data_IF_151774462470
#
_entry.id   IF_151774462470
#
_cell.length_a   1.000
_cell.length_b   1.000
_cell.length_c   1.000
_cell.angle_alpha   90.00
_cell.angle_beta   90.00
_cell.angle_gamma   90.00
#
_symmetry.space_group_name_H-M   'P 1'
#
loop_
_entity.id
_entity.type
_entity.pdbx_description
1 polymer ?
#
# COMPACT_ATOMS: atom_id res chain seq x y z
N UNK A 1 -5.19 -39.50 -21.81
CA UNK A 1 -5.66 -38.35 -20.87
C UNK A 1 -4.41 -37.15 -20.77
N UNK A 2 -4.57 -36.15 -21.58
CA UNK A 2 -3.55 -34.94 -21.71
C UNK A 2 -3.48 -34.41 -20.64
N UNK A 3 -2.03 -34.24 -20.23
CA UNK A 3 -1.36 -33.89 -18.60
C UNK A 3 -1.75 -32.39 -19.42
N UNK A 4 -2.70 -31.39 -18.94
CA UNK A 4 -2.35 -29.71 -19.19
C UNK A 4 -1.60 -29.28 -18.26
N UNK A 5 -0.08 -29.39 -19.13
CA UNK A 5 0.94 -28.50 -18.17
C UNK A 5 0.44 -26.94 -17.98
N UNK A 6 0.04 -26.83 -16.88
CA UNK A 6 -0.35 -25.80 -16.11
C UNK A 6 0.68 -24.73 -15.62
N UNK A 7 1.57 -24.36 -16.93
CA UNK A 7 2.82 -22.90 -16.73
C UNK A 7 1.93 -22.40 -15.26
N UNK A 8 2.64 -21.35 -14.46
CA UNK A 8 2.05 -20.52 -13.50
C UNK A 8 2.27 -19.26 -13.93
N UNK A 9 0.29 -19.35 -13.62
CA UNK A 9 -0.30 -18.01 -14.40
C UNK A 9 0.92 -16.65 -14.00
N UNK A 10 2.04 -15.99 -14.82
CA UNK A 10 2.85 -14.98 -14.27
C UNK A 10 1.76 -13.68 -13.89
N UNK A 11 1.85 -12.74 -13.26
CA UNK A 11 1.23 -11.68 -12.63
C UNK A 11 2.29 -10.72 -12.64
N UNK A 12 1.92 -9.93 -13.76
CA UNK A 12 2.84 -8.98 -14.36
C UNK A 12 2.18 -7.30 -14.10
N UNK A 13 2.68 -6.22 -14.37
CA UNK A 13 2.59 -5.32 -13.83
C UNK A 13 3.29 -4.44 -14.48
N UNK A 14 2.75 -3.49 -15.70
CA UNK A 14 4.06 -2.84 -16.75
C UNK A 14 3.67 -0.86 -16.29
N UNK A 15 4.77 -0.52 -16.38
CA UNK A 15 4.85 1.27 -16.14
C UNK A 15 5.52 1.41 -17.61
N UNK A 16 4.97 2.27 -17.65
CA UNK A 16 5.51 3.19 -19.15
C UNK A 16 4.68 4.61 -19.11
N UNK A 17 5.84 5.21 -19.71
CA UNK A 17 5.50 6.56 -20.39
C UNK A 17 4.18 6.65 -21.18
N UNK A 18 3.59 7.93 -20.89
CA UNK A 18 2.23 7.97 -21.67
C UNK A 18 2.95 9.20 -22.89
N UNK A 19 3.20 8.92 -23.84
CA UNK A 19 2.99 9.64 -24.95
C UNK A 19 2.30 11.25 -25.09
N UNK A 20 1.17 10.59 -24.46
CA UNK A 20 0.22 12.24 -25.10
C UNK A 20 0.10 13.02 -23.92
N UNK A 21 1.14 12.46 -22.59
CA UNK A 21 1.08 13.47 -21.13
C UNK A 21 2.56 13.75 -20.55
N UNK A 22 3.32 13.91 -21.48
CA UNK A 22 4.52 14.63 -21.35
C UNK A 22 5.60 13.48 -20.62
N UNK A 23 5.26 12.34 -20.70
CA UNK A 23 6.07 11.39 -20.37
C UNK A 23 5.88 10.78 -18.78
N UNK A 24 4.60 11.07 -18.31
CA UNK A 24 3.85 10.88 -17.45
C UNK A 24 3.69 9.31 -17.08
N UNK A 25 4.11 8.38 -15.75
CA UNK A 25 3.81 7.32 -16.07
C UNK A 25 2.61 6.90 -15.69
N UNK A 26 2.61 5.73 -16.67
CA UNK A 26 1.04 4.98 -16.55
C UNK A 26 1.33 3.67 -15.90
N UNK A 27 0.58 2.89 -15.00
CA UNK A 27 0.68 1.83 -14.57
C UNK A 27 -0.44 0.61 -15.55
N UNK A 28 0.05 -0.36 -15.96
CA UNK A 28 -0.79 -1.49 -16.58
C UNK A 28 -1.14 -2.98 -16.26
N UNK A 29 -2.35 -3.36 -15.89
CA UNK A 29 -2.75 -4.24 -15.21
C UNK A 29 -3.98 -5.00 -15.88
N UNK A 30 -3.42 -6.50 -17.35
CA UNK A 30 -4.67 -6.55 -17.89
C UNK A 30 -4.77 -5.07 -18.72
N UNK A 31 -6.36 -4.84 -18.49
CA UNK A 31 -7.23 -3.96 -19.24
C UNK A 31 -7.55 -2.77 -18.46
N UNK A 32 -6.85 -3.33 -17.39
CA UNK A 32 -6.62 -1.46 -16.30
C UNK A 32 -5.89 -0.38 -16.61
N UNK A 33 -5.71 0.46 -16.15
CA UNK A 33 -5.12 1.24 -16.08
C UNK A 33 -4.63 2.11 -14.53
N UNK A 34 -3.73 2.97 -14.55
CA UNK A 34 -3.82 3.90 -13.13
C UNK A 34 -2.68 4.72 -13.33
N UNK A 35 -2.53 5.73 -13.16
CA UNK A 35 -2.09 6.78 -12.96
C UNK A 35 -0.70 6.52 -11.79
N UNK A 36 0.60 7.23 -12.27
CA UNK A 36 1.62 7.54 -11.10
C UNK A 36 2.27 8.66 -11.34
N UNK A 37 2.14 8.70 -9.79
CA UNK A 37 2.70 9.76 -9.78
C UNK A 37 4.19 10.27 -9.40
N UNK A 38 4.81 11.54 -9.39
CA UNK A 38 6.35 11.68 -9.44
C UNK A 38 7.01 12.71 -10.29
N UNK A 39 8.13 13.12 -10.20
CA UNK A 39 8.63 13.82 -10.87
C UNK A 39 9.05 13.30 -12.18
N UNK A 40 9.20 14.14 -13.48
CA UNK A 40 9.17 13.51 -15.12
C UNK A 40 10.03 13.59 -15.39
N UNK A 41 11.64 13.97 -14.60
CA UNK A 41 12.80 14.46 -14.91
C UNK A 41 12.58 15.38 -16.09
N UNK A 42 12.04 16.18 -16.01
CA UNK A 42 11.98 17.69 -16.90
C UNK A 42 11.76 18.65 -15.99
N UNK A 43 11.11 18.73 -14.58
CA UNK A 43 11.15 19.71 -13.47
C UNK A 43 9.66 19.52 -13.29
N UNK A 44 8.87 18.93 -13.89
CA UNK A 44 7.35 18.94 -13.38
C UNK A 44 7.09 17.62 -12.36
N UNK A 45 5.92 17.45 -11.59
CA UNK A 45 4.94 16.63 -10.96
C UNK A 45 4.20 16.22 -11.82
N UNK A 46 4.04 14.61 -12.12
CA UNK A 46 2.65 13.93 -12.47
C UNK A 46 2.02 13.73 -11.17
N UNK A 47 0.51 13.77 -11.66
CA UNK A 47 -0.19 13.73 -10.68
C UNK A 47 -0.74 11.75 -10.43
N UNK A 48 -0.97 11.32 -9.72
CA UNK A 48 -1.05 10.06 -8.99
C UNK A 48 -0.08 9.80 -7.71
N UNK A 49 -0.38 8.52 -7.41
CA UNK A 49 0.18 8.13 -6.17
C UNK A 49 1.83 7.68 -6.64
N UNK A 50 2.63 8.06 -5.92
CA UNK A 50 3.91 7.26 -5.94
C UNK A 50 4.24 6.46 -5.62
N UNK A 51 5.80 5.79 -6.14
CA UNK A 51 5.43 4.18 -6.06
C UNK A 51 5.56 4.05 -4.38
N UNK A 52 5.86 4.51 -3.00
CA UNK A 52 5.49 4.11 -1.48
C UNK A 52 4.10 4.36 -1.10
N UNK A 53 3.45 5.23 -1.76
CA UNK A 53 2.15 5.45 -2.22
C UNK A 53 1.10 4.13 -2.80
N UNK A 54 1.90 3.75 -3.53
CA UNK A 54 1.56 2.53 -4.00
C UNK A 54 1.67 1.40 -3.33
N UNK A 55 2.73 1.04 -2.66
CA UNK A 55 3.60 0.56 -1.67
C UNK A 55 2.41 -0.05 -0.34
N UNK A 56 2.08 1.39 -0.33
CA UNK A 56 1.11 1.79 0.98
C UNK A 56 -0.19 1.13 0.81
N UNK A 57 -0.32 1.49 -0.60
CA UNK A 57 -2.18 1.01 -0.67
C UNK A 57 -2.11 -0.14 -0.72
N UNK A 58 -1.02 -1.24 -1.15
CA UNK A 58 -1.32 -2.28 -1.50
C UNK A 58 -1.05 -3.11 -0.37
N UNK A 59 -0.37 -2.61 0.33
CA UNK A 59 -0.61 -3.43 2.06
C UNK A 59 -2.31 -2.94 2.57
N UNK A 60 -2.67 -1.22 2.47
CA UNK A 60 -4.05 -1.38 3.14
C UNK A 60 -5.15 -2.29 2.37
N UNK A 61 -4.73 -2.36 0.73
CA UNK A 61 -5.98 -3.05 0.48
C UNK A 61 -6.19 -4.48 0.97
N UNK A 62 -4.94 -5.28 0.99
CA UNK A 62 -4.37 -6.71 1.08
C UNK A 62 -5.27 -7.04 2.52
N UNK A 63 -5.04 -5.93 3.43
CA UNK A 63 -5.64 -6.04 5.14
C UNK A 63 -7.05 -6.07 5.29
N UNK A 64 -7.93 -5.30 4.56
CA UNK A 64 -9.00 -4.99 4.60
C UNK A 64 -9.60 -5.42 3.58
N UNK A 65 -8.91 -6.34 2.46
CA UNK A 65 -9.88 -7.63 2.14
C UNK A 65 -9.32 -9.22 2.88
N UNK A 66 -8.43 -9.19 3.95
CA UNK A 66 -8.09 -10.49 5.34
C UNK A 66 -9.30 -9.89 6.09
N UNK A 67 -9.30 -9.04 6.65
CA UNK A 67 -10.36 -8.52 7.86
C UNK A 67 -12.10 -8.78 6.98
N UNK A 68 -12.55 -8.57 6.09
CA UNK A 68 -13.61 -8.42 5.42
C UNK A 68 -13.96 -10.21 5.38
N UNK A 69 -12.77 -11.01 4.85
CA UNK A 69 -13.05 -11.92 4.77
C UNK A 69 -13.06 -12.77 5.78
N UNK A 70 -12.01 -12.25 6.75
CA UNK A 70 -12.26 -13.35 8.21
C UNK A 70 -13.23 -12.82 9.32
N UNK A 71 -13.98 -11.41 8.88
CA UNK A 71 -15.17 -11.63 9.68
C UNK A 71 -16.83 -12.06 8.93
N UNK A 72 -16.35 -12.35 7.88
CA UNK A 72 -17.30 -13.05 7.51
C UNK A 72 -17.45 -14.87 7.60
N UNK A 73 -16.38 -14.70 7.66
CA UNK A 73 -15.87 -16.48 7.78
C UNK A 73 -16.57 -16.88 9.61
N UNK A 74 -16.17 -15.74 10.48
CA UNK A 74 -16.59 -15.58 12.09
C UNK A 74 -18.29 -14.84 12.18
N UNK A 75 -18.99 -14.61 10.53
CA UNK A 75 -20.03 -14.04 11.05
C UNK A 75 -20.05 -12.88 11.82
N UNK A 76 -19.01 -12.06 11.80
CA UNK A 76 -19.10 -11.01 12.66
C UNK A 76 -19.74 -9.72 11.86
N UNK A 77 -20.52 -8.61 12.93
CA UNK A 77 -21.26 -7.89 12.31
C UNK A 77 -20.22 -6.52 11.83
N UNK A 78 -19.71 -7.03 11.10
CA UNK A 78 -18.71 -5.52 10.26
C UNK A 78 -19.37 -5.25 9.26
N UNK A 79 -19.94 -3.96 9.43
CA UNK A 79 -20.34 -3.31 8.06
C UNK A 79 -19.12 -2.34 7.58
N UNK A 80 -17.91 -1.85 7.78
CA UNK A 80 -17.55 -0.99 7.35
C UNK A 80 -15.74 -1.19 7.88
N UNK A 81 -15.20 -1.25 6.69
CA UNK A 81 -13.46 -1.17 7.02
C UNK A 81 -12.93 0.15 6.16
N UNK A 82 -12.03 0.73 7.07
CA UNK A 82 -10.95 1.38 6.59
C UNK A 82 -9.48 1.05 7.14
N UNK A 83 -8.36 1.32 5.79
CA UNK A 83 -7.25 0.94 6.32
C UNK A 83 -6.12 1.89 6.25
N UNK A 84 -5.97 2.87 6.88
CA UNK A 84 -4.58 4.08 6.37
C UNK A 84 -3.46 3.21 6.95
N UNK A 85 -2.34 3.39 5.71
CA UNK A 85 -0.50 3.13 5.93
C UNK A 85 -0.37 4.42 5.67
N UNK A 86 1.06 4.25 6.59
CA UNK A 86 2.18 5.05 6.20
C UNK A 86 3.02 4.73 6.44
N UNK A 87 4.06 4.92 5.39
CA UNK A 87 5.55 4.36 5.69
C UNK A 87 6.28 5.68 5.70
N UNK A 88 6.95 4.89 6.73
CA UNK A 88 8.99 5.85 6.94
C UNK A 88 10.24 4.98 6.89
N UNK A 89 10.97 5.86 6.19
CA UNK A 89 12.28 4.87 6.33
C UNK A 89 13.07 4.89 7.50
N UNK A 90 13.78 3.71 7.75
CA UNK A 90 14.90 3.58 9.18
C UNK A 90 15.69 4.59 9.05
N UNK A 91 16.38 4.76 9.96
CA UNK A 91 17.81 5.58 9.82
C UNK A 91 19.01 4.44 9.14
N UNK A 92 20.05 4.86 9.33
CA UNK A 92 21.15 4.04 8.60
C UNK A 92 21.00 3.10 9.77
N UNK A 93 21.12 1.61 9.33
CA UNK A 93 21.24 0.40 9.69
C UNK A 93 19.89 -0.16 10.54
N UNK A 94 18.87 0.85 10.20
CA UNK A 94 17.77 0.53 10.68
C UNK A 94 16.57 -0.39 9.83
N UNK A 95 15.42 -0.61 9.90
CA UNK A 95 14.84 -1.08 8.79
C UNK A 95 13.98 -0.04 8.47
N UNK A 96 13.61 -0.10 7.54
CA UNK A 96 11.91 0.52 6.87
C UNK A 96 10.63 0.04 7.92
N UNK A 97 9.55 0.87 8.19
CA UNK A 97 8.64 0.40 8.61
C UNK A 97 7.29 1.21 7.94
N UNK A 98 6.48 0.36 8.32
CA UNK A 98 4.77 0.87 7.81
C UNK A 98 3.75 0.97 9.19
N UNK A 99 3.15 1.90 9.47
CA UNK A 99 2.22 2.13 10.11
C UNK A 99 0.75 2.22 9.84
N UNK A 100 0.22 1.16 10.26
CA UNK A 100 -1.10 0.81 9.99
C UNK A 100 -1.71 1.14 10.47
N UNK A 101 -3.37 1.74 9.97
CA UNK A 101 -4.43 2.15 11.90
C UNK A 101 -5.51 1.71 11.03
N UNK A 102 -6.48 0.46 11.66
CA UNK A 102 -7.42 0.11 11.30
C UNK A 102 -8.84 0.57 11.79
N UNK A 103 -9.91 1.15 11.05
CA UNK A 103 -10.87 1.51 11.45
C UNK A 103 -11.84 0.56 11.17
N UNK A 104 -13.08 -0.11 12.49
CA UNK A 104 -13.71 -0.95 11.99
C UNK A 104 -15.26 -0.68 12.65
N UNK A 105 -16.11 -0.43 11.57
CA UNK A 105 -17.67 -0.08 11.72
C UNK A 105 -18.87 -1.09 12.13
N UNK A 106 -19.60 -0.93 12.69
CA UNK A 106 -20.54 -1.96 13.25
C UNK A 106 -20.35 -2.52 14.32
N UNK A 107 -21.87 -3.18 15.07
CA UNK A 107 -22.07 -3.24 16.14
C UNK A 107 -20.88 -4.55 16.88
N UNK A 108 -19.84 -4.53 17.04
CA UNK A 108 -18.55 -5.30 17.13
C UNK A 108 -18.12 -5.12 18.99
N UNK A 109 -18.01 -6.17 19.44
CA UNK A 109 -17.78 -6.29 20.90
C UNK A 109 -15.90 -6.40 20.74
N UNK A 110 -15.73 -5.98 22.06
CA UNK A 110 -13.98 -5.66 22.40
C UNK A 110 -13.47 -6.94 21.98
N UNK A 111 -13.79 -8.46 21.81
CA UNK A 111 -13.34 -9.53 21.69
C UNK A 111 -12.99 -9.76 20.31
N UNK A 112 -14.31 -9.21 19.56
CA UNK A 112 -14.47 -9.00 17.69
C UNK A 112 -13.44 -8.56 17.36
N UNK A 113 -13.04 -6.87 17.96
CA UNK A 113 -12.59 -6.00 17.56
C UNK A 113 -11.00 -6.63 17.53
N UNK A 114 -10.34 -7.48 18.80
CA UNK A 114 -8.96 -8.04 18.72
C UNK A 114 -9.15 -8.82 17.86
N UNK A 115 -9.89 -9.95 17.84
CA UNK A 115 -9.81 -10.77 16.79
C UNK A 115 -9.48 -10.24 15.20
N UNK A 116 -10.67 -9.16 15.11
CA UNK A 116 -10.06 -8.54 12.99
C UNK A 116 -8.68 -7.61 13.85
N UNK A 117 -8.01 -7.43 14.23
CA UNK A 117 -6.72 -6.74 14.77
C UNK A 117 -5.96 -7.72 14.13
N UNK A 118 -6.06 -8.83 14.67
CA UNK A 118 -5.42 -9.92 14.57
C UNK A 118 -5.14 -10.52 13.30
N UNK A 119 -6.42 -10.58 12.97
CA UNK A 119 -6.49 -11.32 11.48
C UNK A 119 -5.93 -10.24 10.43
N UNK A 120 -5.71 -8.81 10.45
CA UNK A 120 -5.29 -8.11 9.83
C UNK A 120 -3.57 -8.33 9.92
N UNK A 121 -3.28 -8.92 10.49
CA UNK A 121 -1.63 -9.08 10.89
C UNK A 121 -1.63 -10.58 9.72
N UNK A 122 -2.38 -11.33 9.55
CA UNK A 122 -2.34 -12.65 8.25
C UNK A 122 -2.46 -12.10 6.94
N UNK A 123 -2.16 -10.66 6.87
CA UNK A 123 -2.88 -10.56 4.92
C UNK A 123 -1.29 -11.00 4.47
N UNK A 124 -1.30 -11.49 2.80
CA UNK A 124 0.34 -12.05 2.41
C UNK A 124 1.08 -11.25 1.96
N UNK A 125 0.36 -9.69 1.74
CA UNK A 125 1.57 -8.68 1.17
C UNK A 125 2.15 -8.31 2.23
N UNK A 126 1.52 -8.18 3.92
CA UNK A 126 2.15 -8.05 5.02
C UNK A 126 3.28 -9.05 5.09
N UNK A 127 2.77 -10.42 4.96
CA UNK A 127 4.04 -11.67 4.91
C UNK A 127 5.38 -11.01 4.10
N UNK A 128 4.90 -10.73 2.67
CA UNK A 128 6.11 -10.16 2.28
C UNK A 128 7.12 -8.77 2.39
N UNK A 129 6.14 -7.74 3.10
CA UNK A 129 6.55 -6.48 3.39
C UNK A 129 7.40 -6.75 4.92
N UNK A 130 7.00 -7.66 5.33
CA UNK A 130 7.14 -7.83 6.94
C UNK A 130 8.84 -8.61 7.47
N UNK A 131 9.17 -9.31 6.14
CA UNK A 131 10.18 -9.79 5.39
C UNK A 131 11.59 -8.58 5.63
N UNK A 132 11.04 -7.54 5.23
CA UNK A 132 12.40 -6.16 5.13
C UNK A 132 11.93 -4.98 5.94
N UNK A 133 10.81 -4.73 5.88
CA UNK A 133 10.26 -3.55 7.13
C UNK A 133 9.58 -4.37 8.13
N UNK A 134 9.54 -3.48 9.16
CA UNK A 134 8.86 -3.56 10.35
C UNK A 134 7.30 -2.74 10.25
N UNK A 135 6.19 -3.57 10.72
CA UNK A 135 4.86 -3.51 10.14
C UNK A 135 4.28 -2.95 11.62
N UNK A 136 3.56 -2.03 12.25
CA UNK A 136 3.13 -1.95 13.24
C UNK A 136 1.55 -1.44 13.07
N UNK A 137 0.81 -1.89 13.62
CA UNK A 137 -0.70 -2.43 13.26
C UNK A 137 -1.61 -1.23 14.93
N UNK A 138 -2.05 -0.65 14.19
CA UNK A 138 -3.38 -0.19 15.82
C UNK A 138 -4.87 0.14 15.16
N UNK A 139 -5.73 -0.25 16.19
CA UNK A 139 -6.72 0.54 16.12
C UNK A 139 -7.06 1.82 16.04
N UNK A 140 -7.59 2.54 15.19
CA UNK A 140 -8.20 3.81 14.53
C UNK A 140 -9.89 4.13 15.41
N UNK A 141 -9.79 5.77 15.52
CA UNK A 141 -11.41 6.19 15.75
C UNK A 141 -11.52 6.87 14.53
N UNK A 142 -10.93 7.46 13.26
CA UNK A 142 -10.88 8.59 12.71
C UNK A 142 -9.84 8.04 11.79
N UNK A 143 -10.00 8.53 10.45
CA UNK A 143 -8.84 8.34 9.70
C UNK A 143 -8.68 9.63 8.29
N UNK A 144 -9.67 10.60 9.28
CA UNK A 144 -9.86 11.82 8.06
C UNK A 144 -9.10 13.30 8.53
N UNK A 145 -8.12 12.83 9.84
CA UNK A 145 -7.18 13.13 10.32
C UNK A 145 -5.42 13.87 9.49
N UNK A 146 -6.07 13.20 7.96
CA UNK A 146 -4.68 13.07 7.17
C UNK A 146 -4.77 14.76 6.90
N UNK A 147 -3.99 15.62 7.14
CA UNK A 147 -3.66 16.94 6.91
C UNK A 147 -2.87 16.92 5.67
N UNK A 148 -3.69 17.13 4.70
CA UNK A 148 -3.01 16.45 3.30
C UNK A 148 -1.72 17.66 3.42
N UNK A 149 -1.39 18.71 4.03
CA UNK A 149 -0.08 19.24 3.98
C UNK A 149 0.81 19.13 5.01
N UNK A 150 1.04 17.33 5.46
CA UNK A 150 1.75 16.81 6.19
C UNK A 150 2.50 15.35 5.78
N UNK A 151 1.46 14.74 4.91
CA UNK A 151 2.10 13.76 3.52
C UNK A 151 3.37 14.05 3.02
N UNK A 152 4.47 13.36 3.17
CA UNK A 152 5.28 12.82 2.46
C UNK A 152 5.43 12.99 1.11
N UNK A 153 6.20 13.61 0.19
CA UNK A 153 6.42 13.50 -1.30
C UNK A 153 7.28 12.80 -1.62
N UNK A 154 7.57 12.47 -3.03
CA UNK A 154 8.43 11.36 -3.48
C UNK A 154 9.53 11.96 -3.32
N UNK A 155 10.09 13.30 -3.53
CA UNK A 155 11.31 13.98 -3.19
C UNK A 155 11.84 13.62 -1.89
N UNK A 156 10.68 14.25 -0.78
CA UNK A 156 11.36 13.96 0.41
C UNK A 156 11.81 12.12 0.61
N UNK A 157 11.13 11.34 -0.10
CA UNK A 157 11.32 9.68 0.47
C UNK A 157 12.91 9.80 -0.45
N UNK A 158 13.02 10.54 -1.49
CA UNK A 158 14.67 10.28 -2.56
C UNK A 158 15.54 11.05 -1.53
N UNK A 159 15.12 12.17 -0.94
CA UNK A 159 16.27 12.82 -0.46
C UNK A 159 17.36 11.94 1.05
N UNK A 160 15.64 10.92 1.38
CA UNK A 160 16.48 10.47 2.48
C UNK A 160 17.74 9.12 2.07
N UNK A 161 17.36 8.31 0.60
CA UNK A 161 18.39 7.65 0.22
C UNK A 161 19.43 7.82 -0.46
N UNK A 162 20.60 7.42 0.12
CA UNK A 162 22.18 7.81 -0.99
C UNK A 162 21.75 6.76 -2.20
N UNK A 163 20.85 7.88 -3.28
CA UNK A 163 21.13 6.85 -4.46
C UNK A 163 21.96 7.41 -5.12
N UNK A 164 23.13 6.95 -6.06
CA UNK A 164 24.09 7.66 -6.45
C UNK A 164 23.86 8.44 -7.98
N UNK A 165 23.53 9.19 -8.14
CA UNK A 165 23.71 9.96 -9.72
C UNK A 165 22.02 10.19 -9.58
N UNK A 166 21.28 10.33 -8.18
CA UNK A 166 19.82 11.09 -8.42
C UNK A 166 19.83 12.04 -7.33
N UNK A 167 20.01 13.43 -7.94
CA UNK A 167 19.59 14.78 -6.84
C UNK A 167 18.22 14.92 -6.94
N UNK A 168 17.72 14.88 -5.98
CA UNK A 168 16.04 15.54 -5.74
C UNK A 168 16.55 17.19 -6.08
N UNK A 169 15.78 17.52 -7.40
CA UNK A 169 16.39 18.97 -7.55
C UNK A 169 15.91 19.62 -7.29
#
# INVERSE_FOLDING_TARGET
>A
MTSQDSAPRLREVVVASDPANHGALVGHVDTSQFAIGGPDGAGHLSPGPNPYDLLSASLAACTAMTVRFQARRQKLPLEGVEVGVSFHHGAKGERDSFKRTLLLEGELDAGQRAFLLEAANLCPVGEILGISADIHTDLGVDTSGHDASTQATYADDLAELEIPNINPD
#
